data_IF_376359876034
#
_entry.id   IF_376359876034
#
_cell.length_a   1.000
_cell.length_b   1.000
_cell.length_c   1.000
_cell.angle_alpha   90.00
_cell.angle_beta   90.00
_cell.angle_gamma   90.00
#
_symmetry.space_group_name_H-M   'P 1'
#
loop_
_entity.id
_entity.type
_entity.pdbx_description
1 polymer ?
#
# COMPACT_ATOMS: atom_id res chain seq x y z
N UNK A 1 10.75 -5.29 -31.90
CA UNK A 1 9.73 -5.38 -31.38
C UNK A 1 9.97 -4.40 -29.86
N UNK A 2 10.57 -2.90 -30.25
CA UNK A 2 10.85 -2.46 -28.74
C UNK A 2 9.27 -2.16 -28.11
N UNK A 3 8.64 -2.68 -26.94
CA UNK A 3 7.48 -1.97 -26.45
C UNK A 3 7.88 -0.97 -25.93
N UNK A 4 6.79 -0.19 -26.03
CA UNK A 4 6.78 1.27 -24.95
C UNK A 4 7.13 1.28 -23.47
N UNK A 5 8.15 1.44 -23.35
CA UNK A 5 8.75 1.39 -22.14
C UNK A 5 8.04 2.43 -21.06
N UNK A 6 7.25 2.13 -20.53
CA UNK A 6 5.98 3.05 -19.48
C UNK A 6 7.18 3.04 -18.31
N UNK A 7 6.66 4.11 -18.22
CA UNK A 7 6.95 4.68 -16.12
C UNK A 7 5.98 4.18 -15.70
N UNK A 8 6.08 4.04 -14.23
CA UNK A 8 4.91 3.75 -13.14
C UNK A 8 5.83 4.40 -12.26
N UNK A 9 4.80 5.03 -11.64
CA UNK A 9 4.97 5.84 -9.82
C UNK A 9 3.91 5.15 -9.07
N UNK A 10 4.79 4.77 -8.18
CA UNK A 10 3.87 3.97 -6.76
C UNK A 10 3.80 4.78 -5.66
N UNK A 11 2.93 4.84 -4.81
CA UNK A 11 2.35 5.79 -3.89
C UNK A 11 1.85 4.75 -2.83
N UNK A 12 3.04 4.37 -1.78
CA UNK A 12 2.89 3.78 -0.57
C UNK A 12 2.26 4.41 0.76
N UNK A 13 1.17 3.67 1.11
CA UNK A 13 0.77 4.42 3.20
C UNK A 13 1.53 4.14 3.80
N UNK A 14 2.24 4.95 4.32
CA UNK A 14 3.48 4.51 5.79
C UNK A 14 2.77 5.06 7.05
N UNK A 15 2.76 4.37 8.33
CA UNK A 15 2.17 4.36 9.61
C UNK A 15 3.40 4.51 10.01
N UNK A 16 3.38 5.51 11.00
CA UNK A 16 4.39 5.89 11.85
C UNK A 16 4.11 6.17 13.07
N UNK A 17 4.09 5.28 14.24
CA UNK A 17 3.41 5.45 15.34
C UNK A 17 4.65 5.28 16.71
N UNK A 18 4.55 6.14 17.48
CA UNK A 18 4.83 5.70 18.54
C UNK A 18 5.08 4.29 19.55
N UNK A 19 6.43 3.54 19.49
CA UNK A 19 6.46 2.58 20.32
C UNK A 19 7.65 2.29 21.22
N UNK A 20 7.30 2.67 22.47
CA UNK A 20 8.25 2.23 23.90
C UNK A 20 9.01 3.76 24.10
N UNK A 21 10.41 3.50 23.73
CA UNK A 21 11.05 4.67 23.57
C UNK A 21 11.37 5.22 21.84
N UNK A 22 10.90 4.79 20.76
CA UNK A 22 11.38 4.78 19.79
C UNK A 22 10.04 4.89 18.88
N UNK A 23 10.19 4.43 17.62
CA UNK A 23 8.96 5.00 16.40
C UNK A 23 8.70 3.69 15.75
N UNK A 24 7.63 2.83 15.81
CA UNK A 24 7.51 1.22 14.83
C UNK A 24 6.94 2.18 13.50
N UNK A 25 7.80 2.08 11.86
CA UNK A 25 7.19 2.16 10.84
C UNK A 25 6.74 0.73 10.23
N UNK A 26 5.43 1.08 9.24
CA UNK A 26 4.76 -0.21 8.86
C UNK A 26 4.08 0.53 7.85
N UNK A 27 3.96 -0.91 6.68
CA UNK A 27 2.88 -0.19 5.62
C UNK A 27 1.53 -1.47 5.48
N UNK A 28 0.54 -1.21 5.76
CA UNK A 28 -0.27 -2.22 5.16
C UNK A 28 -0.32 -2.92 3.56
N UNK A 29 0.33 -1.88 2.93
CA UNK A 29 -0.03 -1.94 1.73
C UNK A 29 1.08 -3.67 1.03
N UNK A 30 1.79 -3.83 2.26
CA UNK A 30 3.52 -4.38 1.66
C UNK A 30 3.29 -5.26 3.04
N UNK A 31 3.19 -6.69 2.69
CA UNK A 31 3.52 -7.18 3.81
C UNK A 31 5.13 -7.50 4.80
N UNK A 32 5.01 -7.67 5.90
CA UNK A 32 6.27 -7.56 6.05
C UNK A 32 7.35 -6.86 6.37
N UNK A 33 7.08 -5.30 5.66
CA UNK A 33 8.10 -4.14 5.92
C UNK A 33 7.59 -3.70 7.27
N UNK A 34 8.86 -3.34 8.28
CA UNK A 34 8.81 -2.92 9.51
C UNK A 34 9.62 -2.42 9.78
N UNK A 35 9.83 -1.17 10.10
CA UNK A 35 11.37 -0.87 10.74
C UNK A 35 10.76 -0.44 12.12
N UNK A 36 11.89 0.05 12.79
CA UNK A 36 12.19 0.60 14.33
C UNK A 36 13.59 1.89 14.25
N UNK A 37 13.07 3.12 14.98
CA UNK A 37 13.81 4.28 14.65
C UNK A 37 13.37 4.70 16.03
N UNK A 38 14.50 5.29 16.50
CA UNK A 38 14.69 5.72 17.68
C UNK A 38 14.05 7.16 17.83
N UNK A 39 13.69 8.54 16.36
CA UNK A 39 13.12 9.24 16.36
C UNK A 39 12.02 9.29 14.74
N UNK A 40 10.92 9.57 14.86
CA UNK A 40 10.40 9.60 13.80
C UNK A 40 11.03 9.51 12.32
N UNK A 41 11.72 10.74 12.24
CA UNK A 41 12.45 11.08 11.08
C UNK A 41 13.27 9.82 10.44
N UNK A 42 13.77 9.52 11.49
CA UNK A 42 14.62 8.20 11.59
C UNK A 42 14.09 7.02 10.69
N UNK A 43 12.81 6.42 11.61
CA UNK A 43 11.88 5.84 11.51
C UNK A 43 11.12 5.91 9.72
N UNK A 44 11.04 7.59 9.63
CA UNK A 44 10.69 7.70 7.96
C UNK A 44 12.35 6.92 7.09
N UNK A 45 13.01 7.59 7.39
CA UNK A 45 14.18 7.36 6.43
C UNK A 45 14.10 5.82 6.29
N UNK A 46 13.93 5.11 7.18
CA UNK A 46 14.54 3.74 7.35
C UNK A 46 13.08 2.76 6.66
N UNK A 47 11.91 3.38 6.75
CA UNK A 47 10.75 2.81 5.81
C UNK A 47 10.96 3.24 4.10
N UNK A 48 11.93 4.61 4.27
CA UNK A 48 12.03 4.72 2.19
C UNK A 48 12.99 3.72 1.63
N UNK A 49 14.14 3.18 2.76
CA UNK A 49 14.88 2.37 2.29
C UNK A 49 14.50 1.02 2.44
N UNK A 50 13.51 0.12 3.27
CA UNK A 50 13.29 -0.95 3.55
C UNK A 50 12.28 -1.09 2.14
N UNK A 51 11.32 -0.06 2.43
CA UNK A 51 10.14 0.06 0.60
C UNK A 51 11.14 -0.22 -0.97
N UNK A 52 12.00 0.54 -0.93
CA UNK A 52 13.23 0.40 -1.92
C UNK A 52 13.15 -1.21 -2.18
N UNK A 53 14.15 -1.86 -1.19
CA UNK A 53 14.53 -2.95 -1.38
C UNK A 53 13.35 -4.16 -1.08
N UNK A 54 11.88 -3.78 -1.18
CA UNK A 54 11.29 -4.53 -1.01
C UNK A 54 11.11 -4.77 -2.78
N UNK A 55 11.03 -3.32 -3.10
CA UNK A 55 10.20 -3.48 -4.70
C UNK A 55 11.18 -3.92 -5.45
N UNK A 56 12.74 -3.70 -5.12
CA UNK A 56 13.78 -4.37 -5.90
C UNK A 56 13.67 -5.63 -5.77
N UNK A 57 13.50 -6.25 -4.74
CA UNK A 57 13.43 -7.79 -4.70
C UNK A 57 12.29 -8.59 -5.52
N UNK A 58 11.18 -7.76 -5.88
CA UNK A 58 9.77 -7.66 -6.46
C UNK A 58 10.36 -7.70 -7.82
N UNK A 59 11.26 -6.47 -8.48
CA UNK A 59 11.60 -6.69 -9.89
C UNK A 59 12.77 -7.48 -10.30
N UNK A 60 13.72 -8.16 -9.27
CA UNK A 60 14.96 -8.98 -9.65
C UNK A 60 14.07 -10.57 -9.63
N UNK A 61 12.85 -10.59 -8.95
CA UNK A 61 12.55 -12.01 -8.76
C UNK A 61 11.48 -12.35 -9.64
N UNK A 62 10.33 -11.27 -10.75
CA UNK A 62 9.48 -10.76 -11.45
C UNK A 62 8.50 -11.26 -10.79
N UNK A 63 7.93 -10.89 -9.63
CA UNK A 63 7.22 -11.20 -8.74
C UNK A 63 6.24 -9.46 -9.17
N UNK A 64 4.59 -10.10 -9.11
CA UNK A 64 3.80 -9.28 -9.45
C UNK A 64 3.46 -8.18 -8.27
N UNK A 65 3.74 -6.65 -8.64
CA UNK A 65 3.63 -5.63 -7.61
C UNK A 65 2.29 -5.80 -7.13
N UNK A 66 2.16 -6.09 -5.37
CA UNK A 66 0.68 -6.19 -4.94
C UNK A 66 0.25 -4.58 -5.01
N UNK A 67 -1.45 -4.52 -5.14
CA UNK A 67 -2.16 -3.60 -5.41
C UNK A 67 -3.11 -3.58 -4.84
N UNK A 68 -3.40 -2.35 -3.73
CA UNK A 68 -4.52 -2.25 -2.69
C UNK A 68 -5.21 -1.33 -3.62
N UNK A 69 -6.79 -1.51 -3.69
CA UNK A 69 -7.50 0.09 -3.82
C UNK A 69 -7.49 0.45 -2.58
N UNK A 70 -7.21 1.83 -2.22
CA UNK A 70 -7.39 2.66 -1.15
C UNK A 70 -8.74 3.69 -1.28
N UNK A 71 -9.64 3.18 -0.99
CA UNK A 71 -10.75 4.30 -0.41
C UNK A 71 -10.88 5.21 0.79
N UNK A 72 -11.24 6.38 0.08
CA UNK A 72 -11.50 7.34 1.17
C UNK A 72 -13.01 6.98 1.18
N UNK A 73 -13.72 8.22 2.60
CA UNK A 73 -14.62 7.94 3.20
C UNK A 73 -15.72 8.40 2.20
N UNK A 74 -15.80 9.18 0.64
CA UNK A 74 -16.43 9.32 -0.13
C UNK A 74 -16.97 8.04 -0.97
N UNK A 75 -15.53 7.55 -1.83
CA UNK A 75 -15.24 6.19 -2.25
C UNK A 75 -16.34 4.84 -1.60
N UNK A 76 -16.10 5.22 -0.30
CA UNK A 76 -17.23 4.01 0.92
C UNK A 76 -18.47 4.13 1.30
N UNK A 77 -18.85 5.55 0.99
CA UNK A 77 -20.06 6.02 1.21
C UNK A 77 -21.04 6.14 -0.81
N UNK A 78 -19.92 5.88 -1.51
CA UNK A 78 -20.57 5.48 -3.19
C UNK A 78 -20.73 3.78 -3.24
N UNK A 79 -20.09 3.61 -2.63
CA UNK A 79 -20.08 1.93 -2.71
C UNK A 79 -21.61 1.33 -1.65
N UNK A 80 -21.18 2.25 -0.43
CA UNK A 80 -22.48 1.39 0.31
C UNK A 80 -23.81 2.13 -0.09
N UNK A 81 -24.12 2.81 -1.29
CA UNK A 81 -25.49 3.64 -1.80
C UNK A 81 -25.65 2.71 -2.38
N UNK A 82 -24.31 2.35 -3.79
CA UNK A 82 -24.39 1.15 -4.40
C UNK A 82 -24.75 -0.20 -3.97
N UNK A 83 -24.64 -0.59 -2.85
CA UNK A 83 -24.85 -1.87 -2.81
C UNK A 83 -26.14 -2.44 -2.49
N UNK A 84 -27.40 -0.81 -2.42
CA UNK A 84 -28.86 -1.14 -2.21
C UNK A 84 -29.39 -1.37 -3.58
N UNK A 85 -28.32 -1.58 -4.55
CA UNK A 85 -28.99 -1.30 -6.23
C UNK A 85 -28.15 -3.09 -6.52
N UNK A 86 -26.99 -3.40 -5.99
CA UNK A 86 -26.08 -4.97 -5.90
C UNK A 86 -27.41 -5.90 -5.37
N UNK A 87 -28.33 -5.83 -4.63
CA UNK A 87 -29.07 -6.83 -3.91
C UNK A 87 -30.02 -7.00 -4.98
N UNK A 88 -30.34 -5.81 -6.29
CA UNK A 88 -31.40 -6.31 -6.85
C UNK A 88 -31.31 -7.11 -8.09
N UNK A 89 -29.37 -7.29 -8.06
CA UNK A 89 -28.31 -8.01 -9.27
C UNK A 89 -28.55 -9.30 -8.89
N UNK A 90 -28.15 -9.76 -7.80
CA UNK A 90 -28.38 -10.91 -7.28
C UNK A 90 -29.65 -11.91 -7.30
N UNK A 91 -30.76 -11.42 -7.71
CA UNK A 91 -31.71 -12.29 -8.01
C UNK A 91 -32.54 -12.78 -9.21
N UNK A 92 -31.38 -12.16 -10.25
CA UNK A 92 -31.46 -12.54 -11.43
C UNK A 92 -30.12 -12.95 -12.16
N UNK A 93 -29.46 -13.85 -11.59
CA UNK A 93 -28.74 -14.60 -12.74
C UNK A 93 -28.33 -15.72 -11.83
#
# INVERSE_FOLDING_TARGET
MFGRRRKLKLEIPVIIEADGEGYHGYTPALKGVHVYGKTKAEAEALMADALTAYIDSIIKHGESIPIHIVLDEEDVKEFNENEKDIEKMFIYA
#
